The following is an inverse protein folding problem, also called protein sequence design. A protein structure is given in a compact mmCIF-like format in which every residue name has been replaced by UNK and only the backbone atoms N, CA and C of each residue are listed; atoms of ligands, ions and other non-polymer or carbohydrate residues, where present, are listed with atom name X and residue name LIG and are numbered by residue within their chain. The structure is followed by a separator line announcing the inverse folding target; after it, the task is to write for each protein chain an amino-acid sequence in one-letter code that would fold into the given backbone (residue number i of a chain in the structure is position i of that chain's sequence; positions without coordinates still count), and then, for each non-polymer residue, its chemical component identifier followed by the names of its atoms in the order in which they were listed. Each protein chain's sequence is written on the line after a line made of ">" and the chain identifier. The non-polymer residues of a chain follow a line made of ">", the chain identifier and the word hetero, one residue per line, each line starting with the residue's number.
data_IF_458072031744
#
_entry.id   IF_458072031744
#
_cell.length_a   1.000
_cell.length_b   1.000
_cell.length_c   1.000
_cell.angle_alpha   90.00
_cell.angle_beta   90.00
_cell.angle_gamma   90.00
#
_symmetry.space_group_name_H-M   'P 1'
#
loop_
_entity.id
_entity.type
_entity.pdbx_description
1 polymer ?
#
# COMPACT_ATOMS: atom_id res chain seq x y z
N UNK A 1 35.04 -67.35 21.76
CA UNK A 1 33.86 -66.70 21.54
C UNK A 1 34.59 -65.39 20.75
N UNK A 2 33.65 -65.01 20.04
CA UNK A 2 34.02 -63.81 19.43
C UNK A 2 33.23 -62.63 20.27
N UNK A 3 33.98 -61.46 20.24
CA UNK A 3 34.20 -60.27 21.06
C UNK A 3 32.57 -59.61 20.60
N UNK A 4 31.62 -59.07 20.78
CA UNK A 4 30.31 -58.53 20.32
C UNK A 4 31.10 -57.41 19.55
N UNK A 5 30.07 -56.98 18.66
CA UNK A 5 30.71 -55.96 17.60
C UNK A 5 30.70 -54.73 18.02
N UNK A 6 31.13 -53.84 18.73
CA UNK A 6 31.19 -52.48 19.79
C UNK A 6 30.42 -51.37 18.19
N UNK A 7 29.48 -51.26 18.78
CA UNK A 7 28.67 -50.15 18.03
C UNK A 7 28.74 -49.29 18.16
N UNK A 8 29.68 -48.28 17.51
CA UNK A 8 30.29 -46.33 17.93
C UNK A 8 28.85 -45.73 17.62
N UNK A 9 28.20 -45.29 18.44
CA UNK A 9 27.30 -44.18 18.48
C UNK A 9 27.57 -42.99 18.32
N UNK A 10 27.62 -42.21 16.77
CA UNK A 10 27.76 -41.40 16.58
C UNK A 10 26.47 -40.27 16.40
N UNK A 11 26.61 -39.00 17.46
CA UNK A 11 25.57 -38.22 17.45
C UNK A 11 25.94 -36.96 16.57
N UNK A 12 24.95 -37.04 15.86
CA UNK A 12 25.10 -35.90 15.16
C UNK A 12 24.04 -34.38 15.06
N UNK A 13 24.03 -33.32 15.84
CA UNK A 13 23.58 -32.21 15.94
C UNK A 13 24.19 -31.34 14.74
N UNK A 14 22.51 -30.90 14.74
CA UNK A 14 22.74 -29.46 13.64
C UNK A 14 22.16 -27.94 14.27
N UNK A 15 22.51 -27.06 14.30
CA UNK A 15 21.73 -25.65 14.38
C UNK A 15 22.37 -25.36 13.24
N UNK A 16 21.26 -25.02 12.61
CA UNK A 16 20.47 -24.66 11.67
C UNK A 16 20.62 -22.91 11.05
N UNK A 17 21.69 -22.59 9.87
CA UNK A 17 22.41 -21.49 10.05
C UNK A 17 22.05 -20.91 7.95
N UNK A 18 21.98 -20.12 7.65
CA UNK A 18 22.61 -20.09 6.28
C UNK A 18 21.57 -18.66 5.60
N UNK A 19 21.63 -18.92 3.99
CA UNK A 19 20.80 -18.04 3.45
C UNK A 19 20.15 -18.37 2.49
N UNK A 20 19.09 -18.13 2.03
CA UNK A 20 18.10 -18.26 0.77
C UNK A 20 18.14 -17.14 0.00
N UNK A 21 18.50 -18.08 -1.67
CA UNK A 21 17.84 -17.13 -2.56
C UNK A 21 17.02 -17.81 -3.63
N UNK A 22 16.59 -16.91 -4.13
CA UNK A 22 14.92 -17.19 -5.24
C UNK A 22 15.24 -16.94 -6.62
N UNK A 23 15.04 -18.00 -7.72
CA UNK A 23 15.67 -17.22 -9.09
C UNK A 23 13.96 -17.19 -10.00
N UNK A 24 13.84 -16.59 -10.21
CA UNK A 24 12.78 -15.82 -10.67
C UNK A 24 12.42 -16.58 -11.80
N UNK A 25 10.84 -16.96 -12.14
CA UNK A 25 11.20 -17.01 -13.63
C UNK A 25 10.21 -15.92 -14.13
N UNK A 26 10.47 -15.14 -14.93
CA UNK A 26 9.55 -13.99 -15.89
C UNK A 26 8.57 -14.63 -17.05
N UNK A 27 8.04 -13.76 -17.19
CA UNK A 27 6.98 -13.90 -18.51
C UNK A 27 6.94 -14.38 -20.04
N UNK A 28 8.06 -14.24 -19.58
CA UNK A 28 8.99 -15.34 -20.68
C UNK A 28 9.22 -16.61 -20.63
N UNK A 29 9.39 -17.11 -19.16
CA UNK A 29 9.90 -18.31 -19.51
C UNK A 29 11.30 -18.41 -19.09
N UNK A 30 12.19 -17.86 -18.46
CA UNK A 30 13.25 -17.22 -18.46
C UNK A 30 13.44 -17.42 -16.71
N UNK A 31 14.54 -17.99 -16.75
CA UNK A 31 15.25 -17.66 -15.20
C UNK A 31 15.92 -16.00 -15.51
N UNK A 32 15.75 -15.49 -14.11
CA UNK A 32 16.56 -14.01 -13.79
C UNK A 32 17.79 -14.01 -13.52
N UNK A 33 18.27 -15.11 -12.71
CA UNK A 33 19.17 -15.42 -12.00
C UNK A 33 19.07 -15.28 -10.24
N UNK A 34 20.01 -16.20 -9.36
CA UNK A 34 19.61 -15.88 -7.80
C UNK A 34 19.28 -14.79 -7.25
N UNK A 35 19.00 -14.57 -6.81
CA UNK A 35 18.33 -13.40 -5.98
C UNK A 35 18.46 -13.41 -4.40
N UNK A 36 19.55 -12.98 -3.38
CA UNK A 36 19.22 -13.55 -2.11
C UNK A 36 17.83 -12.99 -1.01
N UNK A 37 17.07 -13.69 -0.50
CA UNK A 37 15.85 -13.31 -0.28
C UNK A 37 16.25 -12.50 0.91
N UNK A 38 17.36 -11.51 1.73
CA UNK A 38 17.87 -11.00 2.60
C UNK A 38 18.09 -12.25 4.33
N UNK A 39 17.83 -11.83 5.66
CA UNK A 39 17.40 -12.22 6.50
C UNK A 39 16.16 -13.23 6.59
N UNK A 40 16.39 -14.49 6.54
CA UNK A 40 15.34 -15.54 6.82
C UNK A 40 15.31 -16.32 8.15
N UNK A 41 14.71 -15.49 9.42
CA UNK A 41 14.67 -16.67 10.37
C UNK A 41 13.96 -18.06 10.51
N UNK A 42 13.23 -18.31 9.24
CA UNK A 42 12.23 -19.64 9.57
C UNK A 42 13.22 -20.29 8.08
N UNK A 43 13.05 -21.15 7.95
CA UNK A 43 13.20 -22.05 6.24
C UNK A 43 12.89 -23.69 6.95
N UNK A 44 11.56 -24.31 6.62
CA UNK A 44 11.47 -25.42 6.99
C UNK A 44 10.56 -26.39 5.51
N UNK A 45 10.93 -27.78 5.60
CA UNK A 45 10.66 -28.49 4.48
C UNK A 45 9.56 -29.23 5.09
N UNK A 46 8.28 -29.60 4.41
CA UNK A 46 7.02 -30.46 5.05
C UNK A 46 7.07 -31.49 4.24
N UNK A 47 6.97 -32.68 4.45
CA UNK A 47 6.85 -33.61 3.42
C UNK A 47 5.22 -34.63 3.69
N UNK A 48 4.32 -34.75 3.49
CA UNK A 48 3.09 -35.65 3.43
C UNK A 48 2.73 -36.38 2.31
N UNK A 49 2.14 -37.73 2.54
CA UNK A 49 2.18 -38.73 2.24
C UNK A 49 0.11 -38.85 2.37
N UNK A 50 -0.17 -39.05 1.18
CA UNK A 50 -1.74 -39.62 1.27
C UNK A 50 -1.78 -41.10 1.17
N UNK A 51 -2.86 -41.50 1.67
CA UNK A 51 -2.24 -42.76 1.67
C UNK A 51 -3.82 -43.84 1.63
N UNK A 52 -3.59 -44.80 0.38
CA UNK A 52 -5.55 -45.72 0.00
C UNK A 52 -5.23 -46.62 1.68
N UNK A 53 -5.96 -46.53 2.12
CA UNK A 53 -6.17 -47.69 3.26
C UNK A 53 -7.67 -48.31 3.36
N UNK A 54 -7.41 -49.70 2.89
CA UNK A 54 -8.67 -50.82 3.16
C UNK A 54 -8.34 -51.19 4.10
N UNK A 55 -10.16 -51.87 4.60
CA UNK A 55 -9.83 -52.11 5.93
C UNK A 55 -10.92 -53.60 5.54
N UNK A 56 -10.42 -54.54 6.06
CA UNK A 56 -11.24 -56.17 5.97
C UNK A 56 -12.50 -55.77 6.40
N UNK A 57 -13.43 -56.36 5.69
CA UNK A 57 -14.84 -57.30 6.33
C UNK A 57 -14.93 -57.89 6.73
N UNK A 58 -14.29 -58.87 6.47
CA UNK A 58 -14.06 -60.64 6.56
C UNK A 58 -13.76 -60.84 7.87
N UNK A 59 -14.78 -60.77 9.00
CA UNK A 59 -14.49 -60.88 10.68
C UNK A 59 -15.06 -59.82 11.63
N UNK A 60 -15.64 -60.42 12.94
CA UNK A 60 -15.64 -59.25 14.03
C UNK A 60 -15.34 -58.19 14.13
N UNK A 61 -14.03 -58.23 13.78
CA UNK A 61 -12.80 -56.83 14.11
C UNK A 61 -12.43 -56.61 13.03
N UNK A 62 -12.55 -55.14 12.13
CA UNK A 62 -12.20 -55.05 11.13
C UNK A 62 -10.69 -54.57 11.36
N UNK A 63 -9.97 -54.64 10.27
CA UNK A 63 -8.24 -54.58 10.22
C UNK A 63 -7.67 -54.18 9.06
N UNK A 64 -6.65 -53.16 8.61
CA UNK A 64 -6.45 -52.67 7.70
C UNK A 64 -5.53 -53.86 6.98
N UNK A 65 -5.95 -54.42 5.77
CA UNK A 65 -5.27 -55.37 4.96
C UNK A 65 -4.90 -54.67 3.76
N UNK A 66 -4.82 -53.40 3.23
CA UNK A 66 -3.90 -52.51 2.77
C UNK A 66 -3.87 -50.99 3.07
N UNK A 67 -2.80 -50.77 2.79
CA UNK A 67 -2.00 -49.63 3.19
C UNK A 67 -1.31 -48.63 2.17
N UNK A 68 -1.51 -47.80 0.97
CA UNK A 68 -0.75 -48.03 -0.12
C UNK A 68 -0.41 -46.46 -0.33
N UNK A 69 0.81 -45.84 -0.43
CA UNK A 69 1.02 -44.59 -0.52
C UNK A 69 0.24 -43.96 -2.07
N UNK A 70 -0.67 -43.00 -2.40
CA UNK A 70 -1.45 -42.57 -3.63
C UNK A 70 -0.73 -41.34 -4.05
N UNK A 71 -0.35 -40.58 -3.07
CA UNK A 71 0.78 -38.85 -3.43
C UNK A 71 1.62 -38.91 -2.53
N UNK A 72 2.60 -38.51 -2.58
CA UNK A 72 4.12 -37.83 -1.86
C UNK A 72 3.29 -36.06 -1.84
N UNK A 73 3.21 -35.23 -1.34
CA UNK A 73 3.04 -33.61 -1.56
C UNK A 73 4.21 -32.80 -0.66
N UNK A 74 4.70 -32.15 -1.43
CA UNK A 74 6.10 -31.74 -0.53
C UNK A 74 5.93 -30.19 -0.81
N UNK A 75 6.06 -29.74 0.04
CA UNK A 75 6.08 -27.92 0.77
C UNK A 75 7.44 -27.17 1.47
N UNK A 76 7.08 -26.58 1.19
CA UNK A 76 8.21 -25.15 2.40
C UNK A 76 7.35 -23.92 2.89
N UNK A 77 8.25 -23.54 3.97
CA UNK A 77 8.08 -21.81 4.89
C UNK A 77 8.88 -21.43 4.88
N UNK A 78 8.83 -20.28 4.52
CA UNK A 78 9.94 -18.96 4.39
C UNK A 78 8.95 -18.34 5.14
N UNK A 79 10.03 -17.92 6.52
CA UNK A 79 10.07 -16.43 6.76
C UNK A 79 10.81 -15.31 6.49
N UNK A 80 10.55 -14.19 6.32
CA UNK A 80 11.57 -13.36 5.64
C UNK A 80 11.00 -12.31 6.21
N UNK A 81 12.78 -11.14 7.16
CA UNK A 81 11.75 -10.14 7.81
C UNK A 81 12.69 -8.71 7.21
N UNK A 82 12.75 -9.23 5.95
CA UNK A 82 13.67 -8.40 5.15
C UNK A 82 12.83 -8.16 3.77
N UNK A 83 12.72 -6.20 4.47
CA UNK A 83 10.99 -5.91 3.84
C UNK A 83 11.59 -5.11 2.46
N UNK A 84 12.60 -5.45 1.45
CA UNK A 84 12.69 -5.04 -0.03
C UNK A 84 11.67 -5.11 -0.67
N UNK A 85 11.70 -3.94 -1.84
CA UNK A 85 10.11 -4.27 -2.58
C UNK A 85 10.08 -5.48 -3.45
N UNK A 86 11.04 -5.75 -3.65
CA UNK A 86 11.32 -7.36 -4.46
C UNK A 86 10.57 -8.34 -3.39
N UNK A 87 10.62 -8.36 -2.42
CA UNK A 87 10.02 -9.15 -1.29
C UNK A 87 9.11 -9.05 -1.32
N UNK A 88 8.30 -8.20 -0.76
CA UNK A 88 7.37 -7.65 -0.76
C UNK A 88 6.43 -7.86 -2.27
N UNK A 89 6.87 -7.28 -3.27
CA UNK A 89 6.19 -7.86 -4.60
C UNK A 89 6.05 -9.15 -4.78
N UNK A 90 7.04 -10.13 -4.50
CA UNK A 90 6.75 -11.71 -4.48
C UNK A 90 5.32 -11.66 -3.00
N UNK A 91 5.35 -11.69 -1.86
CA UNK A 91 4.36 -11.74 -1.27
C UNK A 91 2.54 -10.73 -1.71
N UNK A 92 2.86 -9.81 -2.16
CA UNK A 92 1.85 -9.37 -2.70
C UNK A 92 0.94 -9.74 -3.99
N UNK A 93 2.28 -10.98 -4.91
CA UNK A 93 2.19 -10.70 -6.40
C UNK A 93 1.65 -9.67 -7.00
N UNK A 94 3.05 -8.76 -6.75
CA UNK A 94 2.90 -7.87 -7.49
C UNK A 94 3.74 -7.20 -8.24
N UNK A 95 3.93 -5.93 -9.04
CA UNK A 95 5.30 -5.53 -9.56
C UNK A 95 5.76 -4.75 -9.02
N UNK A 96 7.13 -4.81 -8.73
CA UNK A 96 7.93 -2.89 -8.42
C UNK A 96 7.86 -2.05 -10.11
N UNK A 97 7.61 -1.07 -9.08
CA UNK A 97 8.05 -0.28 -10.41
C UNK A 97 8.85 1.06 -10.39
N UNK A 98 9.34 2.07 -11.02
CA UNK A 98 9.62 2.91 -10.60
C UNK A 98 8.95 4.01 -11.01
N UNK A 99 8.13 4.72 -10.02
CA UNK A 99 7.44 6.21 -10.42
C UNK A 99 8.48 7.16 -10.59
N UNK A 100 8.73 7.62 -11.58
CA UNK A 100 9.41 9.06 -12.03
C UNK A 100 8.23 9.95 -11.92
N UNK A 101 8.95 11.26 -10.67
CA UNK A 101 8.23 12.45 -10.93
C UNK A 101 8.98 13.53 -11.10
N UNK A 102 8.31 13.72 -12.23
CA UNK A 102 8.81 15.25 -13.45
C UNK A 102 9.06 16.33 -12.43
N UNK A 103 10.21 16.66 -12.24
CA UNK A 103 10.29 18.48 -11.57
C UNK A 103 9.11 19.92 -12.41
N UNK A 104 8.03 20.22 -11.50
CA UNK A 104 7.24 20.98 -12.45
C UNK A 104 7.15 21.83 -11.28
N UNK A 105 5.97 23.63 -11.85
CA UNK A 105 6.31 24.17 -10.44
C UNK A 105 4.29 24.01 -11.41
N UNK A 106 3.52 23.94 -10.12
CA UNK A 106 2.19 23.45 -10.06
C UNK A 106 1.47 24.90 -9.58
N UNK A 107 0.50 25.36 -10.32
CA UNK A 107 -0.32 26.64 -10.05
C UNK A 107 -1.97 26.29 -9.90
N UNK A 108 -2.55 26.54 -9.07
CA UNK A 108 -4.00 26.51 -8.91
C UNK A 108 -4.88 25.22 -9.36
N UNK A 109 -4.02 23.92 -7.88
CA UNK A 109 -4.27 22.67 -8.22
C UNK A 109 -5.18 23.07 -7.43
N UNK A 110 -6.51 22.25 -7.57
CA UNK A 110 -7.70 22.77 -7.07
C UNK A 110 -8.04 21.65 -5.91
N UNK A 111 -8.02 21.57 -4.67
CA UNK A 111 -8.55 20.61 -3.98
C UNK A 111 -10.11 21.31 -3.32
N UNK A 112 -10.88 19.97 -2.87
CA UNK A 112 -12.79 20.47 -3.09
C UNK A 112 -12.96 19.87 -1.73
N UNK A 113 -13.98 19.81 -1.66
CA UNK A 113 -14.60 19.56 -0.16
C UNK A 113 -14.04 19.68 0.87
N UNK A 114 -13.52 20.72 1.04
CA UNK A 114 -11.98 21.12 2.54
C UNK A 114 -13.07 20.93 3.57
N UNK A 115 -12.43 20.50 4.85
CA UNK A 115 -12.95 20.63 5.51
C UNK A 115 -12.17 20.77 6.88
N UNK A 116 -12.40 21.16 7.94
CA UNK A 116 -11.21 21.19 9.28
C UNK A 116 -10.61 19.69 10.04
N UNK A 117 -9.77 20.22 10.43
CA UNK A 117 -8.99 18.38 10.95
C UNK A 117 -8.89 18.15 9.48
N UNK A 118 -8.33 17.84 8.60
CA UNK A 118 -8.38 16.72 7.83
C UNK A 118 -6.93 17.74 6.93
N UNK A 119 -6.40 16.23 6.30
CA UNK A 119 -5.35 16.88 5.33
C UNK A 119 -5.79 16.08 4.10
N UNK A 120 -5.08 16.43 3.09
CA UNK A 120 -4.90 16.57 1.30
C UNK A 120 -4.14 16.27 1.08
N UNK A 121 -4.13 14.82 0.41
CA UNK A 121 -2.54 15.05 -0.53
C UNK A 121 -2.68 15.79 -2.01
N UNK A 122 -1.40 16.12 -2.49
CA UNK A 122 -1.45 17.01 -3.76
C UNK A 122 -0.66 16.18 -4.61
N UNK A 123 -1.23 16.40 -5.74
CA UNK A 123 -0.70 15.75 -6.93
C UNK A 123 -1.21 14.25 -7.23
N UNK A 124 -2.62 14.06 -6.93
CA UNK A 124 -2.90 12.47 -6.62
C UNK A 124 -3.39 12.65 -8.33
N UNK A 125 -3.01 11.27 -8.82
CA UNK A 125 -3.86 10.84 -9.72
C UNK A 125 -4.14 9.10 -9.63
N UNK A 126 -5.10 8.87 -10.93
CA UNK A 126 -5.09 7.42 -11.00
C UNK A 126 -3.92 6.44 -10.42
N UNK A 127 -2.98 6.99 -11.23
CA UNK A 127 -1.76 5.92 -10.92
C UNK A 127 -0.40 6.49 -10.37
N UNK A 128 -0.80 7.67 -9.33
CA UNK A 128 0.05 7.87 -8.37
C UNK A 128 -0.75 8.37 -6.52
N UNK A 129 0.50 8.43 -5.98
CA UNK A 129 -0.55 8.39 -4.91
C UNK A 129 -0.17 9.88 -4.01
N UNK A 130 0.07 10.86 -5.41
CA UNK A 130 0.69 12.17 -4.60
C UNK A 130 1.71 12.83 -4.97
N UNK A 131 2.60 13.91 -5.15
CA UNK A 131 3.18 15.13 -4.66
C UNK A 131 4.17 14.24 -3.66
N UNK A 132 5.75 14.44 -4.33
CA UNK A 132 6.18 14.55 -3.05
C UNK A 132 7.37 15.30 -2.85
N UNK A 133 8.34 15.67 -1.89
CA UNK A 133 9.35 16.85 -1.71
C UNK A 133 8.91 18.30 -2.17
N UNK A 134 7.60 18.32 -1.83
CA UNK A 134 6.81 19.73 -2.38
C UNK A 134 7.45 21.13 -1.68
N UNK A 135 7.80 21.93 -2.40
CA UNK A 135 8.03 23.72 -1.60
C UNK A 135 7.41 25.23 -2.51
N UNK A 136 7.72 25.68 -1.57
CA UNK A 136 6.97 27.12 -2.26
C UNK A 136 5.56 26.86 -2.16
N UNK A 137 4.83 26.09 -1.13
CA UNK A 137 3.78 25.82 -1.11
C UNK A 137 2.87 27.06 -0.90
N UNK A 138 1.95 28.25 -1.84
CA UNK A 138 0.47 28.39 -1.28
C UNK A 138 -0.10 28.52 -1.63
N UNK A 139 -1.18 29.00 -0.69
CA UNK A 139 -2.44 28.18 -0.68
C UNK A 139 -3.75 29.50 -0.73
N UNK A 140 -4.65 29.89 -1.37
CA UNK A 140 -5.52 30.15 -1.44
C UNK A 140 -6.78 29.83 -1.23
N UNK A 141 -8.37 30.41 -0.89
CA UNK A 141 -9.57 30.11 -0.77
C UNK A 141 -9.97 30.30 -2.60
N UNK A 142 -10.85 29.37 -3.18
CA UNK A 142 -11.18 29.63 -4.27
C UNK A 142 -12.94 29.61 -4.07
N UNK A 143 -13.54 30.10 -4.82
CA UNK A 143 -15.28 29.96 -5.52
C UNK A 143 -15.23 30.22 -6.71
N UNK A 144 -15.73 30.11 -7.80
CA UNK A 144 -16.32 30.70 -9.20
C UNK A 144 -16.45 31.89 -8.93
N UNK A 145 -16.50 33.22 -9.62
CA UNK A 145 -17.28 33.95 -10.06
C UNK A 145 -18.40 34.14 -10.08
N UNK A 146 -19.09 34.94 -9.62
CA UNK A 146 -20.63 35.26 -9.43
C UNK A 146 -21.27 35.48 -11.23
N UNK A 147 -21.53 34.27 -11.54
CA UNK A 147 -22.63 34.84 -12.87
C UNK A 147 -24.20 34.87 -12.75
N UNK A 148 -24.19 36.26 -13.60
CA UNK A 148 -25.16 36.53 -14.08
C UNK A 148 -26.58 35.52 -14.62
N UNK A 149 -27.81 36.31 -14.05
CA UNK A 149 -29.20 35.18 -14.50
C UNK A 149 -28.58 33.66 -14.24
N UNK A 150 -28.58 33.37 -13.29
CA UNK A 150 -27.35 32.06 -13.42
C UNK A 150 -28.41 30.89 -11.81
N UNK A 151 -28.84 30.00 -11.86
CA UNK A 151 -29.56 29.23 -11.20
C UNK A 151 -28.41 29.11 -10.22
N UNK A 152 -28.74 29.04 -8.87
CA UNK A 152 -28.15 28.69 -7.63
C UNK A 152 -28.35 27.50 -6.30
N UNK A 153 -28.14 26.58 -5.87
CA UNK A 153 -28.71 25.85 -5.15
C UNK A 153 -27.76 26.44 -4.19
N UNK A 154 -28.60 25.63 -2.78
CA UNK A 154 -28.11 26.04 -1.39
C UNK A 154 -26.65 25.11 -1.33
N UNK A 155 -25.66 25.94 -0.71
CA UNK A 155 -24.74 25.08 -0.32
C UNK A 155 -23.52 25.88 -1.74
N UNK A 156 -24.19 26.76 -2.68
CA UNK A 156 -23.25 26.83 -4.28
C UNK A 156 -22.44 28.38 -3.26
N UNK A 157 -21.32 28.16 -3.65
CA UNK A 157 -19.88 29.53 -3.16
C UNK A 157 -19.68 30.03 -4.50
N UNK A 158 -19.87 31.53 -4.56
CA UNK A 158 -19.04 32.05 -5.25
C UNK A 158 -18.09 33.62 -4.21
N UNK A 159 -17.57 34.25 -5.53
CA UNK A 159 -17.03 35.45 -5.38
C UNK A 159 -17.95 36.28 -6.21
N UNK A 160 -17.48 37.73 -6.02
CA UNK A 160 -17.63 38.76 -6.53
C UNK A 160 -16.75 38.99 -8.58
N UNK A 161 -17.57 39.11 -9.40
CA UNK A 161 -17.05 38.91 -10.82
C UNK A 161 -15.77 40.04 -10.17
N UNK A 162 -16.09 41.20 -9.40
CA UNK A 162 -14.83 42.19 -9.26
C UNK A 162 -14.93 41.69 -7.79
N UNK A 163 -13.32 41.13 -7.30
CA UNK A 163 -13.20 40.42 -5.89
C UNK A 163 -13.42 41.67 -5.21
N UNK A 164 -13.48 41.51 -3.68
CA UNK A 164 -14.04 42.41 -2.85
C UNK A 164 -13.50 41.49 -1.10
N UNK A 165 -12.80 40.58 -1.60
CA UNK A 165 -11.77 39.56 -0.75
C UNK A 165 -12.70 39.31 0.38
N UNK A 166 -14.27 38.99 -0.25
CA UNK A 166 -15.13 38.06 0.69
C UNK A 166 -15.52 37.03 -0.20
N UNK A 167 -16.19 35.86 0.26
CA UNK A 167 -16.63 34.60 -0.17
C UNK A 167 -17.90 34.35 0.16
N UNK A 168 -18.98 34.07 -0.37
CA UNK A 168 -20.14 33.78 -0.05
C UNK A 168 -21.20 32.61 -0.47
N UNK A 169 -22.02 32.20 0.41
CA UNK A 169 -22.34 30.84 0.40
C UNK A 169 -23.92 31.08 -0.02
N UNK A 170 -24.84 30.30 -0.98
CA UNK A 170 -25.78 30.33 -0.93
C UNK A 170 -26.86 29.91 -0.33
N UNK A 171 -27.92 30.35 0.65
CA UNK A 171 -28.70 30.10 1.67
C UNK A 171 -30.00 29.69 1.25
N UNK A 172 -30.14 30.28 -0.23
CA UNK A 172 -31.94 30.43 -0.75
C UNK A 172 -31.52 30.19 -1.82
N UNK A 173 -31.79 29.08 -2.36
CA UNK A 173 -31.92 28.60 -3.83
C UNK A 173 -32.66 29.37 -4.80
N UNK A 174 -32.40 29.79 -5.95
CA UNK A 174 -32.77 31.03 -6.68
C UNK A 174 -31.80 31.22 -8.16
N UNK A 175 -32.36 32.23 -9.23
CA UNK A 175 -31.45 32.87 -10.24
C UNK A 175 -31.41 33.94 -9.70
N UNK A 176 -30.10 34.38 -9.85
CA UNK A 176 -29.37 35.44 -9.57
C UNK A 176 -30.15 36.63 -10.50
N UNK A 177 -29.52 37.91 -10.03
CA UNK A 177 -30.03 39.40 -11.03
C UNK A 177 -28.94 39.39 -12.41
N UNK A 178 -29.62 39.87 -13.56
CA UNK A 178 -28.76 40.20 -14.75
C UNK A 178 -27.61 41.16 -14.31
N UNK A 179 -27.86 41.66 -13.12
CA UNK A 179 -26.73 42.52 -12.72
C UNK A 179 -26.61 42.49 -11.33
N UNK A 180 -25.19 42.79 -10.67
CA UNK A 180 -24.39 42.29 -10.11
C UNK A 180 -25.29 42.88 -8.55
N UNK A 181 -25.66 42.41 -7.44
CA UNK A 181 -26.31 43.22 -5.86
C UNK A 181 -25.05 44.04 -5.42
N UNK A 182 -25.42 44.79 -4.57
CA UNK A 182 -24.15 45.45 -3.47
C UNK A 182 -24.09 43.99 -2.36
N UNK A 183 -23.00 43.98 -2.57
CA UNK A 183 -22.31 42.93 -1.93
C UNK A 183 -22.31 42.97 -0.18
N UNK A 184 -22.48 42.42 0.63
CA UNK A 184 -22.57 42.41 2.08
C UNK A 184 -20.97 41.67 2.69
N UNK A 185 -20.00 42.44 3.44
CA UNK A 185 -19.48 42.20 3.76
C UNK A 185 -19.14 42.07 5.31
N UNK A 186 -20.51 42.30 5.91
CA UNK A 186 -20.05 42.11 7.66
C UNK A 186 -20.86 41.04 8.10
N UNK A 187 -20.67 39.53 7.27
CA UNK A 187 -21.19 38.41 7.46
C UNK A 187 -22.91 37.77 7.67
N UNK A 188 -23.72 39.52 7.25
CA UNK A 188 -24.98 39.25 7.13
C UNK A 188 -25.40 38.24 5.48
N UNK A 189 -26.75 38.27 5.31
CA UNK A 189 -27.39 37.67 4.21
C UNK A 189 -27.42 39.03 3.04
N UNK A 190 -27.89 39.05 2.06
CA UNK A 190 -28.41 39.76 0.83
C UNK A 190 -29.03 39.08 -0.05
N UNK A 191 -30.14 39.69 -0.95
CA UNK A 191 -30.71 38.74 -1.75
C UNK A 191 -30.14 39.33 -3.04
N UNK A 192 -29.64 38.23 -3.83
CA UNK A 192 -29.37 38.52 -5.83
C UNK A 192 -30.77 37.60 -6.65
N UNK A 193 -31.58 38.73 -7.00
CA UNK A 193 -32.65 38.03 -7.62
C UNK A 193 -33.51 37.10 -6.76
N UNK A 194 -33.74 35.83 -7.45
CA UNK A 194 -34.46 35.07 -6.70
C UNK A 194 -33.38 33.97 -5.40
N UNK A 195 -32.63 34.19 -5.47
CA UNK A 195 -31.31 33.65 -4.84
C UNK A 195 -31.68 34.28 -3.35
N UNK A 196 -30.78 34.13 -2.48
CA UNK A 196 -29.94 34.23 -1.08
C UNK A 196 -28.91 34.38 -0.78
N UNK A 197 -27.71 35.27 -0.57
CA UNK A 197 -26.70 34.94 -0.36
C UNK A 197 -26.31 35.29 1.08
N UNK A 198 -25.61 34.91 1.89
CA UNK A 198 -24.47 35.06 2.88
C UNK A 198 -23.42 34.93 3.05
N UNK A 199 -22.22 36.13 3.34
CA UNK A 199 -21.28 36.33 3.80
C UNK A 199 -20.54 35.71 4.62
N UNK A 200 -19.91 35.09 4.34
CA UNK A 200 -19.31 33.96 5.49
C UNK A 200 -17.71 34.07 5.73
N UNK A 201 -17.22 35.04 5.26
CA UNK A 201 -15.44 35.74 5.50
C UNK A 201 -14.98 36.10 4.61
N UNK A 202 -13.82 36.48 5.12
CA UNK A 202 -12.55 37.41 4.19
C UNK A 202 -11.76 36.12 3.79
N UNK A 203 -11.10 36.10 2.22
CA UNK A 203 -10.24 35.29 2.11
C UNK A 203 -9.17 36.20 1.39
N UNK A 204 -8.49 36.83 2.09
CA UNK A 204 -7.17 37.60 2.16
C UNK A 204 -6.26 36.87 2.32
N UNK A 205 -4.97 36.99 2.03
CA UNK A 205 -3.62 35.96 2.56
C UNK A 205 -4.06 34.92 3.19
N UNK A 206 -3.41 33.38 2.99
CA UNK A 206 -3.62 32.82 4.16
C UNK A 206 -2.16 32.50 4.06
N UNK A 207 -2.11 32.48 5.53
CA UNK A 207 -0.48 32.08 6.21
C UNK A 207 -0.35 30.13 6.93
N UNK A 208 0.30 29.89 6.16
CA UNK A 208 0.89 28.54 6.86
C UNK A 208 1.85 29.00 7.78
N UNK A 209 1.12 27.37 8.99
CA UNK A 209 1.54 27.42 10.22
C UNK A 209 0.05 28.17 11.07
N UNK A 210 -0.63 28.90 10.38
CA UNK A 210 -2.04 29.71 11.05
C UNK A 210 -2.93 28.90 10.55
N UNK A 211 -3.32 28.88 9.12
CA UNK A 211 -4.64 28.50 8.25
C UNK A 211 -4.31 27.19 7.82
N UNK A 212 -3.23 26.85 7.38
CA UNK A 212 -3.01 25.62 6.93
C UNK A 212 -1.37 25.34 7.20
N UNK A 213 -0.70 24.00 7.33
CA UNK A 213 0.14 23.11 7.54
C UNK A 213 0.51 22.19 6.14
N UNK A 214 1.69 22.48 6.29
CA UNK A 214 2.14 22.13 5.46
C UNK A 214 3.40 20.56 5.42
N UNK A 215 2.95 19.36 5.23
CA UNK A 215 4.13 18.44 5.04
C UNK A 215 4.64 18.30 3.49
N UNK A 216 5.67 19.03 3.38
CA UNK A 216 6.79 19.09 1.93
C UNK A 216 6.45 17.90 1.82
N UNK A 217 7.24 16.91 2.10
CA UNK A 217 8.11 15.43 2.26
C UNK A 217 7.46 14.63 1.43
N UNK A 218 6.20 14.76 2.24
CA UNK A 218 4.95 14.03 1.75
C UNK A 218 3.70 14.35 0.59
N UNK A 219 4.01 15.99 0.43
CA UNK A 219 3.22 16.13 -0.51
C UNK A 219 1.79 16.38 -0.18
N UNK A 220 1.76 16.88 1.29
CA UNK A 220 0.45 17.18 1.98
C UNK A 220 -0.12 18.67 2.50
N UNK A 221 -1.12 18.88 2.55
CA UNK A 221 -1.42 20.45 3.26
C UNK A 221 -2.73 19.67 4.31
N UNK A 222 -2.54 20.49 5.55
CA UNK A 222 -3.54 19.91 6.28
C UNK A 222 -4.41 21.16 7.31
N UNK A 223 -5.71 21.36 7.24
CA UNK A 223 -6.68 21.96 7.71
C UNK A 223 -6.99 22.16 9.18
N UNK A 224 -6.55 23.06 10.34
CA UNK A 224 -6.29 22.74 11.28
C UNK A 224 -8.00 23.00 11.73
N UNK A 225 -8.12 23.41 13.47
CA UNK A 225 -9.61 24.02 14.01
C UNK A 225 -10.00 25.15 13.59
N UNK A 226 -8.53 25.84 13.44
CA UNK A 226 -8.67 27.01 13.64
C UNK A 226 -7.83 28.22 12.39
N UNK A 227 -7.55 29.26 12.41
CA UNK A 227 -7.73 29.85 11.33
C UNK A 227 -8.16 30.59 10.19
N UNK A 228 -8.06 31.03 9.01
CA UNK A 228 -9.37 32.19 8.16
C UNK A 228 -10.28 30.72 7.80
N UNK A 229 -9.31 29.62 7.57
CA UNK A 229 -10.06 28.20 6.29
C UNK A 229 -11.04 27.96 7.44
N UNK A 230 -10.84 27.61 8.67
CA UNK A 230 -11.49 27.03 9.92
C UNK A 230 -12.91 28.05 9.91
N UNK A 231 -12.62 29.37 10.28
CA UNK A 231 -13.53 30.44 10.02
C UNK A 231 -14.51 30.13 9.29
N UNK A 232 -14.28 30.61 7.84
CA UNK A 232 -15.20 30.24 6.70
C UNK A 232 -15.75 29.16 6.84
N UNK A 233 -15.27 28.25 7.34
CA UNK A 233 -16.09 26.58 7.24
C UNK A 233 -17.26 26.47 8.07
N UNK A 234 -16.76 26.95 9.24
CA UNK A 234 -17.53 26.59 10.50
C UNK A 234 -18.94 28.21 9.91
N UNK A 235 -18.61 28.90 9.81
CA UNK A 235 -19.98 30.03 9.44
C UNK A 235 -20.41 29.56 8.00
N UNK A 236 -20.06 28.86 7.24
CA UNK A 236 -20.95 27.57 6.31
C UNK A 236 -21.63 26.69 6.64
N UNK A 237 -20.82 26.17 7.69
CA UNK A 237 -22.11 25.34 8.73
C UNK A 237 -22.88 25.24 9.23
N UNK A 238 -22.56 27.21 9.99
CA UNK A 238 -23.98 27.87 10.08
C UNK A 238 -24.63 27.95 9.57
N UNK A 239 -24.51 28.87 8.34
CA UNK A 239 -25.62 29.12 7.15
C UNK A 239 -26.27 28.13 6.91
N UNK A 240 -25.52 26.53 6.14
CA UNK A 240 -26.52 25.63 5.25
C UNK A 240 -26.12 23.85 5.90
N UNK A 241 -25.31 24.20 6.93
CA UNK A 241 -25.37 22.53 7.47
C UNK A 241 -23.80 22.03 6.95
N UNK A 242 -23.01 21.35 7.77
CA UNK A 242 -22.11 20.62 7.65
C UNK A 242 -22.52 19.28 6.00
N UNK A 243 -21.69 19.52 5.15
CA UNK A 243 -21.75 18.57 3.77
C UNK A 243 -22.68 19.21 3.00
N UNK A 244 -23.34 20.71 2.95
CA UNK A 244 -24.14 20.92 2.44
C UNK A 244 -23.35 21.82 1.44
N UNK A 245 -21.98 22.56 1.58
CA UNK A 245 -21.70 23.16 0.87
C UNK A 245 -19.72 22.89 0.31
N UNK A 246 -19.37 22.95 -0.96
CA UNK A 246 -18.14 22.59 -1.84
C UNK A 246 -17.08 23.70 -1.06
N UNK A 247 -16.11 23.43 0.03
CA UNK A 247 -14.95 24.88 0.33
C UNK A 247 -14.13 24.32 -0.03
N UNK A 248 -13.46 25.10 -1.38
CA UNK A 248 -12.34 24.88 -2.16
C UNK A 248 -11.22 25.66 -1.93
N UNK A 249 -9.84 25.28 -2.17
CA UNK A 249 -9.02 25.56 -1.98
C UNK A 249 -8.24 25.45 -3.11
N UNK A 250 -7.05 26.65 -3.88
CA UNK A 250 -6.35 26.58 -5.14
C UNK A 250 -4.95 26.35 -4.23
N UNK A 251 -3.92 25.50 -4.22
CA UNK A 251 -2.64 25.56 -3.84
C UNK A 251 -1.40 25.43 -5.10
N UNK A 252 -0.84 26.24 -5.45
CA UNK A 252 0.77 26.58 -5.98
C UNK A 252 1.38 25.92 -5.19
N UNK A 253 2.64 24.99 -5.52
CA UNK A 253 3.48 24.42 -5.26
C UNK A 253 4.74 24.04 -6.31
N UNK A 254 6.12 24.06 -5.98
CA UNK A 254 6.89 23.58 -6.78
C UNK A 254 7.03 22.12 -6.40
N UNK A 255 7.47 20.96 -7.47
CA UNK A 255 7.86 19.86 -6.94
C UNK A 255 8.93 19.50 -7.65
N UNK A 256 10.37 18.87 -7.05
CA UNK A 256 11.22 18.51 -8.10
C UNK A 256 11.17 17.35 -8.81
N UNK A 257 12.30 16.56 -9.79
CA UNK A 257 12.20 15.85 -10.27
C UNK A 257 13.04 14.56 -9.14
N UNK A 258 11.86 13.52 -9.11
CA UNK A 258 12.45 12.60 -7.67
C UNK A 258 12.13 10.56 -8.87
N UNK A 259 12.54 9.63 -8.67
CA UNK A 259 12.33 8.58 -8.47
C UNK A 259 11.65 7.68 -7.10
N UNK A 260 10.96 6.84 -6.97
CA UNK A 260 10.87 5.73 -6.14
C UNK A 260 10.00 5.03 -6.29
N UNK A 261 10.64 3.26 -5.73
CA UNK A 261 10.04 2.82 -5.80
C UNK A 261 8.62 2.37 -5.78
N UNK A 262 7.63 1.88 -6.34
CA UNK A 262 5.98 1.47 -6.31
C UNK A 262 5.97 0.14 -6.03
N UNK A 263 4.99 -0.57 -5.67
CA UNK A 263 4.73 -1.80 -5.65
C UNK A 263 3.01 -1.96 -6.02
N UNK A 264 2.82 -2.25 -7.04
CA UNK A 264 1.86 -2.26 -7.86
C UNK A 264 0.86 -3.51 -7.96
N UNK A 265 0.38 -3.96 -6.89
CA UNK A 265 -0.54 -4.73 -6.97
C UNK A 265 -1.33 -5.74 -8.17
N UNK A 266 -0.84 -6.53 -9.20
CA UNK A 266 -1.54 -6.99 -10.01
C UNK A 266 -2.04 -8.26 -9.97
N UNK A 267 -2.56 -8.81 -11.24
CA UNK A 267 -3.27 -10.02 -11.36
C UNK A 267 -1.83 -11.49 -11.27
N UNK A 268 -1.13 -11.21 -10.81
CA UNK A 268 0.22 -12.11 -10.75
C UNK A 268 -0.78 -13.17 -9.14
N UNK A 269 -1.20 -14.28 -9.56
CA UNK A 269 -1.63 -15.40 -8.16
C UNK A 269 -0.47 -16.09 -7.37
N UNK A 270 0.56 -16.11 -8.25
CA UNK A 270 1.78 -16.64 -7.89
C UNK A 270 2.95 -16.36 -8.58
N UNK A 271 4.11 -16.50 -8.06
CA UNK A 271 5.80 -16.72 -8.45
C UNK A 271 6.07 -18.05 -8.71
N UNK A 272 6.53 -18.26 -9.65
CA UNK A 272 7.13 -19.23 -9.66
C UNK A 272 8.80 -18.98 -10.18
N UNK A 273 9.66 -20.19 -10.11
CA UNK A 273 11.06 -20.06 -9.86
C UNK A 273 11.90 -21.27 -9.22
N UNK A 274 12.74 -20.85 -8.79
CA UNK A 274 13.88 -21.76 -8.16
C UNK A 274 14.42 -21.66 -6.93
N UNK A 275 14.22 -21.95 -6.32
CA UNK A 275 15.04 -22.22 -4.58
C UNK A 275 16.01 -22.79 -4.18
N UNK A 276 17.08 -21.95 -3.64
CA UNK A 276 18.18 -22.47 -3.36
C UNK A 276 18.72 -21.93 -2.07
N UNK A 277 19.10 -22.80 -0.78
CA UNK A 277 19.18 -22.78 0.63
C UNK A 277 21.03 -23.40 0.36
N UNK A 278 21.57 -21.95 1.04
CA UNK A 278 23.00 -21.87 1.57
C UNK A 278 23.00 -21.82 3.03
N UNK A 279 24.05 -23.53 3.51
CA UNK A 279 24.25 -23.38 4.41
C UNK A 279 25.79 -23.01 5.12
N UNK A 280 25.12 -22.64 6.65
CA UNK A 280 26.48 -21.80 7.51
C UNK A 280 26.19 -22.06 8.76
N UNK A 281 26.15 -23.19 8.94
CA UNK A 281 26.10 -23.58 10.25
C UNK A 281 27.04 -23.91 11.48
N UNK A 282 26.89 -23.07 12.19
CA UNK A 282 28.14 -23.16 13.16
C UNK A 282 28.48 -24.39 14.00
N UNK A 283 26.98 -25.42 14.00
CA UNK A 283 27.32 -26.50 14.23
C UNK A 283 26.97 -27.63 13.58
N UNK A 284 27.30 -29.02 13.29
CA UNK A 284 26.92 -29.48 12.37
C UNK A 284 27.59 -29.82 10.73
N UNK A 285 26.94 -30.35 9.86
CA UNK A 285 27.38 -30.29 8.58
C UNK A 285 26.47 -29.47 7.91
N UNK A 286 27.08 -28.70 6.97
CA UNK A 286 26.85 -27.78 6.13
C UNK A 286 26.14 -28.44 4.65
N UNK A 287 24.70 -28.29 4.64
CA UNK A 287 23.97 -28.83 3.54
C UNK A 287 23.45 -27.99 2.64
N UNK A 288 23.52 -27.53 1.89
CA UNK A 288 22.79 -26.77 0.63
C UNK A 288 21.65 -27.83 0.06
N UNK A 289 20.45 -26.70 -0.06
CA UNK A 289 18.90 -27.76 -0.49
C UNK A 289 18.52 -26.87 -1.64
N UNK A 290 18.60 -27.19 -2.79
CA UNK A 290 18.19 -27.04 -4.14
C UNK A 290 16.91 -27.59 -4.39
N UNK A 291 15.66 -26.29 -4.79
CA UNK A 291 14.54 -26.82 -5.15
C UNK A 291 14.21 -26.39 -6.73
N UNK A 292 14.19 -27.19 -7.80
CA UNK A 292 14.81 -26.83 -9.14
C UNK A 292 12.88 -26.35 -9.73
N UNK A 293 12.26 -26.61 -8.98
CA UNK A 293 10.65 -25.69 -9.31
C UNK A 293 9.50 -26.16 -8.12
N UNK A 294 9.64 -24.60 -7.76
CA UNK A 294 8.90 -23.96 -6.66
C UNK A 294 7.69 -22.90 -7.31
N UNK A 295 6.52 -22.79 -6.47
CA UNK A 295 5.83 -21.73 -6.57
C UNK A 295 5.55 -21.17 -5.10
N UNK A 296 5.92 -19.60 -5.03
CA UNK A 296 6.02 -18.82 -4.18
C UNK A 296 4.58 -18.24 -3.83
N UNK A 297 3.87 -18.35 -2.83
CA UNK A 297 2.55 -17.84 -2.23
C UNK A 297 2.35 -16.84 -1.35
N UNK A 298 2.11 -15.98 -0.70
CA UNK A 298 1.50 -15.46 0.75
C UNK A 298 1.06 -16.25 1.38
N UNK A 299 1.55 -16.24 2.84
CA UNK A 299 1.26 -17.47 3.91
C UNK A 299 0.62 -16.41 4.71
N UNK A 300 -0.44 -15.93 5.08
CA UNK A 300 -0.78 -14.80 6.75
C UNK A 300 -0.80 -13.34 6.21
N UNK A 301 -0.52 -12.65 7.16
CA UNK A 301 -0.47 -11.27 6.81
C UNK A 301 1.12 -10.46 7.20
N UNK A 302 0.66 -9.23 6.23
CA UNK A 302 1.82 -8.03 6.08
C UNK A 302 1.52 -7.21 7.03
N UNK A 303 2.23 -7.52 8.18
CA UNK A 303 2.70 -6.66 9.30
C UNK A 303 2.90 -4.96 8.40
N UNK A 304 2.40 -4.07 8.72
CA UNK A 304 2.86 -2.85 8.70
C UNK A 304 3.25 -2.17 9.92
N UNK A 305 2.44 -2.31 10.87
CA UNK A 305 2.70 -1.97 12.52
C UNK A 305 3.16 -3.17 13.66
N UNK A 306 4.43 -2.83 14.03
CA UNK A 306 4.54 -3.67 14.94
C UNK A 306 4.31 -3.83 16.62
N UNK A 307 3.89 -3.97 17.14
CA UNK A 307 4.75 -3.11 18.84
C UNK A 307 6.00 -4.58 19.69
N UNK A 308 6.85 -3.76 19.29
CA UNK A 308 8.00 -4.43 19.94
C UNK A 308 8.68 -5.83 19.33
N UNK A 309 8.52 -6.38 18.47
CA UNK A 309 9.04 -7.44 17.79
C UNK A 309 9.02 -7.16 16.02
N UNK A 310 10.23 -7.55 15.56
CA UNK A 310 10.76 -7.65 14.11
C UNK A 310 9.05 -8.23 12.62
N UNK A 311 8.92 -7.18 12.47
CA UNK A 311 8.21 -7.47 11.52
C UNK A 311 8.28 -8.76 10.49
N UNK A 312 7.80 -9.70 10.36
CA UNK A 312 8.20 -10.80 9.32
C UNK A 312 6.98 -10.78 8.10
N UNK A 313 7.31 -11.62 6.97
CA UNK A 313 6.53 -12.40 6.42
C UNK A 313 6.76 -13.30 5.71
N UNK A 314 5.40 -14.25 6.07
CA UNK A 314 5.54 -15.67 5.82
C UNK A 314 5.26 -16.32 4.46
N UNK A 315 5.93 -17.00 3.73
CA UNK A 315 5.68 -17.54 2.62
C UNK A 315 5.62 -18.83 2.06
N UNK A 316 4.20 -19.27 1.93
CA UNK A 316 4.31 -21.06 1.31
C UNK A 316 4.59 -20.97 0.25
N UNK A 317 5.62 -22.24 -0.03
CA UNK A 317 6.46 -22.80 -0.96
C UNK A 317 5.75 -24.00 -1.87
N UNK A 318 5.24 -24.18 -2.59
CA UNK A 318 4.78 -25.18 -3.26
C UNK A 318 5.73 -25.98 -4.25
N UNK A 319 6.14 -27.21 -3.63
CA UNK A 319 7.63 -27.92 -4.19
C UNK A 319 7.04 -28.74 -5.72
N UNK A 320 7.38 -28.09 -6.70
CA UNK A 320 6.85 -29.21 -7.97
C UNK A 320 8.03 -30.11 -8.58
N UNK A 321 8.04 -31.56 -9.62
CA UNK A 321 9.27 -31.68 -10.20
C UNK A 321 8.82 -30.80 -11.45
N UNK A 322 10.32 -30.42 -12.04
CA UNK A 322 10.31 -29.92 -13.03
C UNK A 322 10.32 -30.90 -14.27
N UNK A 323 10.45 -32.07 -14.42
CA UNK A 323 10.46 -32.96 -15.12
C UNK A 323 10.21 -34.45 -14.42
N UNK A 324 10.64 -35.00 -15.85
CA UNK A 324 10.59 -36.96 -15.18
C UNK A 324 11.51 -37.05 -14.81
N UNK A 325 12.64 -36.36 -14.80
CA UNK A 325 14.39 -37.19 -14.84
C UNK A 325 14.72 -36.26 -13.71
N UNK A 326 13.85 -35.16 -13.00
CA UNK A 326 14.60 -34.15 -12.17
C UNK A 326 14.05 -34.78 -10.91
N UNK A 327 14.70 -34.36 -10.09
CA UNK A 327 13.96 -34.53 -8.36
C UNK A 327 13.44 -33.17 -8.12
N UNK A 328 12.46 -33.53 -6.93
CA UNK A 328 11.56 -32.13 -6.28
C UNK A 328 12.72 -31.45 -5.59
N UNK A 329 13.33 -32.21 -4.90
CA UNK A 329 14.39 -31.42 -3.53
C UNK A 329 15.96 -32.31 -3.91
N UNK A 330 17.48 -31.55 -4.10
CA UNK A 330 18.29 -31.99 -4.29
C UNK A 330 19.56 -31.25 -2.50
N UNK A 331 19.50 -32.40 -1.60
CA UNK A 331 20.32 -31.95 -0.58
C UNK A 331 21.77 -32.11 -0.47
N UNK A 332 22.15 -31.47 -0.63
CA UNK A 332 23.87 -31.59 -1.08
C UNK A 332 24.83 -31.66 0.03
N UNK A 333 25.84 -32.31 0.65
CA UNK A 333 26.93 -31.82 1.47
C UNK A 333 27.76 -31.13 1.01
N UNK A 334 28.99 -30.51 1.56
CA UNK A 334 30.13 -30.09 0.82
C UNK A 334 30.83 -30.71 1.32
N UNK A 335 32.09 -30.72 0.51
CA UNK A 335 33.14 -30.98 0.70
C UNK A 335 33.89 -30.50 2.33
N UNK A 336 34.29 -31.49 2.63
CA UNK A 336 35.09 -31.01 4.28
C UNK A 336 36.70 -30.36 3.46
#
# INVERSE_FOLDING_TARGET
>A
VSAPATYTYTNTYKVGRGRLAFNQLNDDGEYEGFRWLGNCPGFEINVESENLQHTSSEGGLAEVDLDTPLSITRTATIQIDNFSADNLAIFLGATVEDLAQASATVTNELVEWVRTDRFYQLGTSVLTTGSRNITGVAVDMYAPARANSTAYAVGDMYIPATPNDHIYVCTIAGTSNATPPTFNTAGSTFADGGATFKDVGDITTLTSGTDFYVDGTHGIISVGTTGQIATVYDNCVTAVGAGNFNLRLHVDYTRPANSREQIATGSTAAVEGQLKFVADNPIGANQDVFIPSCTLRPNGALPFITAGEVAAVELAVGISVLDTSTSAIYIDGRPA
#
